data_IF_431786507690
#
_entry.id   IF_431786507690
#
_cell.length_a   1.000
_cell.length_b   1.000
_cell.length_c   1.000
_cell.angle_alpha   90.00
_cell.angle_beta   90.00
_cell.angle_gamma   90.00
#
_symmetry.space_group_name_H-M   'P 1'
#
loop_
_entity.id
_entity.type
_entity.pdbx_description
1 polymer ?
#
# COMPACT_ATOMS: atom_id res chain seq x y z
N UNK A 1 11.55 4.49 -4.88
CA UNK A 1 11.57 4.00 -3.23
C UNK A 1 12.15 5.20 -2.77
N UNK A 2 12.67 6.21 -3.07
CA UNK A 2 13.46 7.37 -2.65
C UNK A 2 12.86 8.02 -1.69
N UNK A 3 11.46 8.15 -1.99
CA UNK A 3 10.55 9.25 -2.07
C UNK A 3 9.30 8.97 -0.44
N UNK A 4 9.42 8.03 -0.32
CA UNK A 4 8.77 7.60 1.04
C UNK A 4 9.89 7.50 2.59
N UNK A 5 10.99 7.79 2.60
CA UNK A 5 12.27 7.63 3.64
C UNK A 5 12.22 8.59 3.91
N UNK A 6 11.77 10.29 3.18
CA UNK A 6 11.70 11.23 3.85
C UNK A 6 10.41 11.60 4.92
N UNK A 7 9.50 11.33 4.52
CA UNK A 7 7.94 11.25 5.36
C UNK A 7 8.77 10.34 6.53
N UNK A 8 8.97 9.08 6.31
CA UNK A 8 9.20 8.22 7.55
C UNK A 8 10.00 9.13 8.37
N UNK A 9 11.46 8.87 7.95
CA UNK A 9 12.97 9.42 8.54
C UNK A 9 12.80 10.78 8.87
N UNK A 10 12.47 11.62 8.71
CA UNK A 10 12.38 13.02 8.94
C UNK A 10 11.95 13.09 10.33
N UNK A 11 10.71 12.85 10.85
CA UNK A 11 10.35 12.77 12.39
C UNK A 11 11.71 11.92 13.49
N UNK A 12 12.05 11.13 13.24
CA UNK A 12 13.20 10.31 14.08
C UNK A 12 14.48 11.02 13.58
N UNK A 13 14.89 11.39 12.76
CA UNK A 13 15.93 12.49 12.82
C UNK A 13 15.73 13.61 13.49
N UNK A 14 14.52 14.39 13.30
CA UNK A 14 14.64 15.59 13.96
C UNK A 14 14.32 15.25 15.55
N UNK A 15 13.76 14.26 16.30
CA UNK A 15 13.49 13.61 17.31
C UNK A 15 15.12 13.53 18.04
N UNK A 16 16.17 12.71 17.30
CA UNK A 16 17.73 12.61 17.75
C UNK A 16 18.37 13.51 17.04
N UNK A 17 18.36 14.76 17.19
CA UNK A 17 18.55 15.95 17.02
C UNK A 17 19.61 16.27 15.17
N UNK A 18 19.59 14.82 14.48
CA UNK A 18 19.99 14.64 13.53
C UNK A 18 19.51 16.18 11.97
N UNK A 19 18.36 16.69 12.08
CA UNK A 19 18.03 17.66 11.27
C UNK A 19 17.33 19.25 12.02
N UNK A 20 17.45 20.12 11.14
CA UNK A 20 16.92 21.19 11.90
C UNK A 20 15.58 21.29 11.83
N UNK A 21 14.90 22.39 12.72
CA UNK A 21 13.59 22.45 12.82
C UNK A 21 12.68 22.85 11.27
N UNK A 22 13.71 23.71 11.10
CA UNK A 22 12.92 24.46 9.36
C UNK A 22 13.10 23.59 8.24
N UNK A 23 14.05 22.45 8.42
CA UNK A 23 14.03 21.20 7.74
C UNK A 23 12.80 20.20 7.71
N UNK A 24 12.66 19.75 9.46
CA UNK A 24 11.38 19.09 9.35
C UNK A 24 9.63 19.84 9.02
N UNK A 25 9.93 21.31 9.14
CA UNK A 25 8.61 21.98 9.31
C UNK A 25 8.60 22.12 7.65
N UNK A 26 9.76 22.67 6.42
CA UNK A 26 9.22 22.18 5.72
C UNK A 26 9.09 20.84 4.54
N UNK A 27 9.38 19.13 5.49
CA UNK A 27 8.99 18.21 4.66
C UNK A 27 7.60 18.13 5.48
N UNK A 28 7.29 18.62 6.46
CA UNK A 28 5.64 18.44 7.38
C UNK A 28 4.63 19.25 6.39
N UNK A 29 4.97 20.04 5.83
CA UNK A 29 4.77 21.55 5.01
C UNK A 29 4.46 20.70 3.26
N UNK A 30 5.45 20.03 2.70
CA UNK A 30 5.13 19.36 1.99
C UNK A 30 4.04 18.18 1.67
N UNK A 31 4.37 16.97 2.44
CA UNK A 31 3.21 16.17 2.92
C UNK A 31 2.04 16.66 3.09
N UNK A 32 1.78 17.60 3.94
CA UNK A 32 0.43 18.04 4.06
C UNK A 32 -0.18 18.71 2.85
N UNK A 33 0.37 19.51 1.92
CA UNK A 33 0.02 19.74 0.85
C UNK A 33 -0.15 19.13 -0.15
N UNK A 34 0.54 17.34 -0.17
CA UNK A 34 0.17 16.35 -1.12
C UNK A 34 -0.67 15.53 -0.42
N UNK A 35 -1.27 15.34 0.65
CA UNK A 35 -2.42 15.10 1.33
C UNK A 35 -4.19 15.53 0.83
N UNK A 36 -3.66 17.18 1.00
CA UNK A 36 -4.95 17.82 0.95
C UNK A 36 -5.60 17.83 -0.36
N UNK A 37 -4.26 17.56 -2.04
CA UNK A 37 -4.19 17.15 -2.96
C UNK A 37 -5.17 16.00 -3.40
N UNK A 38 -4.22 15.09 -2.49
CA UNK A 38 -4.79 13.94 -2.94
C UNK A 38 -6.33 13.68 -2.75
N UNK A 39 -6.82 14.15 -1.62
CA UNK A 39 -7.88 14.02 -1.43
C UNK A 39 -9.05 14.94 -2.21
N UNK A 40 -8.23 16.23 -2.44
CA UNK A 40 -9.18 16.96 -3.31
C UNK A 40 -9.56 16.49 -4.54
N UNK A 41 -8.63 15.82 -5.23
CA UNK A 41 -8.93 14.92 -6.12
C UNK A 41 -9.53 13.83 -6.30
N UNK A 42 -9.56 12.80 -5.09
CA UNK A 42 -10.21 11.79 -4.85
C UNK A 42 -11.86 12.30 -4.66
N UNK A 43 -12.31 13.67 -4.50
CA UNK A 43 -13.66 14.08 -4.56
C UNK A 43 -14.01 14.92 -5.62
N UNK A 44 -13.36 15.26 -6.33
CA UNK A 44 -13.77 15.91 -7.49
C UNK A 44 -13.37 15.43 -8.76
N UNK A 45 -15.03 15.14 -9.27
CA UNK A 45 -15.24 14.91 -10.33
C UNK A 45 -15.07 15.57 -12.00
N UNK A 46 -14.38 15.18 -12.68
CA UNK A 46 -14.94 15.65 -14.42
C UNK A 46 -15.85 15.37 -15.03
N UNK A 47 -17.45 16.05 -15.72
CA UNK A 47 -18.19 15.42 -16.59
C UNK A 47 -17.30 15.62 -18.04
N UNK A 48 -17.87 14.57 -18.30
CA UNK A 48 -17.45 13.80 -20.06
C UNK A 48 -17.90 14.74 -20.76
N UNK A 49 -16.87 15.82 -21.21
CA UNK A 49 -16.29 16.80 -22.44
C UNK A 49 -15.23 16.45 -23.60
N UNK A 50 -15.60 16.73 -25.27
CA UNK A 50 -14.86 16.95 -26.00
C UNK A 50 -13.77 17.02 -25.27
N UNK A 51 -12.75 17.63 -24.72
CA UNK A 51 -11.67 18.39 -24.35
C UNK A 51 -11.23 16.60 -23.72
N UNK A 52 -11.67 16.65 -22.61
CA UNK A 52 -11.19 15.42 -21.75
C UNK A 52 -11.19 14.12 -22.94
N UNK A 53 -12.33 13.92 -23.91
CA UNK A 53 -12.23 12.66 -24.73
C UNK A 53 -10.99 12.97 -25.61
N UNK A 54 -10.68 14.47 -25.98
CA UNK A 54 -9.59 14.55 -27.01
C UNK A 54 -8.24 14.33 -26.19
N UNK A 55 -8.07 14.73 -25.08
CA UNK A 55 -7.18 14.59 -24.02
C UNK A 55 -6.59 12.58 -24.04
N UNK A 56 -7.66 12.04 -23.68
CA UNK A 56 -7.67 10.59 -23.11
C UNK A 56 -7.43 9.78 -25.01
N UNK A 57 -7.66 10.32 -25.74
CA UNK A 57 -7.21 9.80 -27.04
C UNK A 57 -5.79 10.08 -27.55
N UNK A 58 -5.20 10.94 -27.72
CA UNK A 58 -3.89 11.85 -27.76
C UNK A 58 -3.46 10.75 -27.03
N UNK A 59 -3.49 10.61 -25.66
CA UNK A 59 -2.66 9.68 -24.68
C UNK A 59 -2.72 8.00 -25.14
N UNK A 60 -4.29 7.65 -26.01
CA UNK A 60 -4.12 6.22 -26.21
C UNK A 60 -4.30 5.49 -24.78
N UNK A 61 -5.59 6.38 -24.56
CA UNK A 61 -6.05 5.67 -22.86
C UNK A 61 -8.09 5.53 -23.68
N UNK A 62 -8.62 4.57 -22.95
CA UNK A 62 -9.97 4.68 -23.00
C UNK A 62 -10.93 5.94 -23.15
N UNK A 63 -11.69 5.93 -23.81
CA UNK A 63 -12.48 7.57 -23.20
C UNK A 63 -13.56 7.49 -21.96
N UNK A 64 -14.02 8.50 -21.71
CA UNK A 64 -14.81 8.55 -20.57
C UNK A 64 -16.15 8.32 -21.12
N UNK A 65 -16.95 7.63 -20.77
CA UNK A 65 -18.11 7.66 -20.96
C UNK A 65 -19.06 8.33 -19.76
N UNK A 66 -18.87 8.32 -18.52
CA UNK A 66 -19.58 9.00 -17.59
C UNK A 66 -18.39 9.85 -17.10
N UNK A 67 -19.25 10.67 -16.07
CA UNK A 67 -18.19 11.56 -14.53
C UNK A 67 -17.04 10.52 -14.43
N UNK A 68 -15.76 11.10 -14.25
CA UNK A 68 -14.46 10.18 -13.79
C UNK A 68 -13.87 11.50 -12.79
N UNK A 69 -13.81 10.85 -11.55
CA UNK A 69 -13.02 11.45 -10.64
C UNK A 69 -11.25 11.69 -10.99
N UNK A 70 -11.18 12.88 -10.86
CA UNK A 70 -9.71 13.56 -11.41
C UNK A 70 -8.58 12.01 -11.01
N UNK A 71 -8.80 12.42 -9.70
CA UNK A 71 -7.89 10.71 -8.70
C UNK A 71 -7.94 9.73 -10.09
N UNK A 72 -8.97 9.29 -10.51
CA UNK A 72 -9.27 8.08 -11.47
C UNK A 72 -8.19 7.96 -12.64
N UNK A 73 -8.44 9.26 -13.23
CA UNK A 73 -7.69 10.14 -14.26
C UNK A 73 -5.83 9.81 -14.36
N UNK A 74 -5.71 10.34 -12.85
CA UNK A 74 -3.91 10.27 -12.85
C UNK A 74 -3.79 8.81 -12.52
N UNK A 75 -4.29 8.33 -12.37
CA UNK A 75 -4.34 6.66 -11.79
C UNK A 75 -3.98 5.79 -13.25
N UNK A 76 -4.63 6.08 -14.01
CA UNK A 76 -4.22 5.89 -15.82
C UNK A 76 -2.77 5.99 -15.95
N UNK A 77 -2.58 4.90 -16.90
CA UNK A 77 -0.62 5.13 -16.53
C UNK A 77 -0.18 5.89 -17.48
N UNK A 78 -0.87 6.57 -18.48
CA UNK A 78 -0.05 7.56 -19.77
C UNK A 78 -1.01 8.86 -19.13
N UNK A 79 -1.23 9.17 -17.99
CA UNK A 79 -2.06 10.15 -17.95
C UNK A 79 -1.48 10.85 -16.66
N UNK A 80 -0.81 12.04 -16.68
CA UNK A 80 0.00 12.83 -15.64
C UNK A 80 -0.77 13.74 -15.11
N UNK A 81 -0.80 14.12 -13.89
CA UNK A 81 -1.08 15.12 -12.84
C UNK A 81 -0.76 16.45 -14.10
N UNK A 82 -0.39 16.78 -14.87
CA UNK A 82 0.50 18.06 -15.90
C UNK A 82 -0.85 18.06 -16.79
N UNK A 83 -1.04 16.49 -17.26
CA UNK A 83 -2.10 16.93 -18.02
C UNK A 83 -3.48 17.48 -17.65
N UNK A 84 -4.04 17.04 -16.54
CA UNK A 84 -5.20 17.81 -16.53
C UNK A 84 -5.79 19.41 -16.09
N UNK A 85 -3.84 19.94 -15.86
CA UNK A 85 -4.18 21.27 -15.43
C UNK A 85 -5.56 22.29 -16.48
N UNK A 86 -5.31 22.23 -17.95
CA UNK A 86 -6.45 23.01 -18.82
C UNK A 86 -7.92 22.35 -18.24
N UNK A 87 -8.17 21.08 -17.66
CA UNK A 87 -9.05 20.64 -17.02
C UNK A 87 -9.61 20.47 -15.91
N UNK A 88 -8.77 20.98 -14.82
CA UNK A 88 -8.82 21.27 -13.72
C UNK A 88 -8.62 22.85 -12.90
N UNK A 89 -10.09 23.47 -13.19
CA UNK A 89 -10.32 24.91 -12.67
C UNK A 89 -9.88 25.05 -11.52
N UNK A 90 -9.90 24.55 -10.50
CA UNK A 90 -10.03 24.18 -8.56
C UNK A 90 -8.11 23.85 -8.79
N UNK A 91 -7.39 23.75 -10.05
CA UNK A 91 -6.05 23.44 -8.96
C UNK A 91 -4.94 24.30 -8.65
N UNK A 92 -4.61 23.60 -7.35
CA UNK A 92 -3.69 24.78 -6.35
C UNK A 92 -2.36 24.64 -7.23
N UNK A 93 -1.91 26.33 -7.11
CA UNK A 93 -0.51 26.22 -7.37
C UNK A 93 0.27 25.27 -6.44
N UNK A 94 1.18 24.18 -6.92
CA UNK A 94 1.81 23.40 -6.59
C UNK A 94 3.18 23.74 -6.28
N UNK A 95 4.58 22.99 -6.21
CA UNK A 95 5.80 23.30 -6.61
C UNK A 95 5.94 21.46 -7.46
N UNK A 96 7.08 21.87 -7.99
CA UNK A 96 6.82 20.78 -8.79
C UNK A 96 7.16 19.06 -7.73
N UNK A 97 7.71 19.32 -7.16
CA UNK A 97 8.25 18.14 -6.07
C UNK A 97 7.00 17.85 -5.26
N UNK A 98 5.76 18.83 -5.06
CA UNK A 98 4.19 18.54 -4.39
C UNK A 98 3.65 17.89 -5.67
N UNK A 99 3.40 18.44 -6.77
CA UNK A 99 2.72 17.89 -7.68
C UNK A 99 3.63 16.29 -8.18
N UNK A 100 4.73 16.35 -8.33
CA UNK A 100 5.05 14.75 -8.77
C UNK A 100 4.78 13.77 -7.54
N UNK A 101 4.87 14.05 -6.17
CA UNK A 101 4.94 13.14 -4.83
C UNK A 101 2.97 12.68 -5.55
N UNK A 102 2.13 14.18 -5.56
CA UNK A 102 0.89 13.66 -5.87
C UNK A 102 0.73 12.28 -6.46
N UNK A 103 1.10 12.60 -7.74
CA UNK A 103 0.87 11.75 -9.28
C UNK A 103 1.66 10.48 -8.55
N UNK A 104 2.91 10.09 -7.91
CA UNK A 104 3.18 8.85 -7.32
C UNK A 104 2.33 8.60 -6.12
N UNK A 105 1.78 9.07 -5.47
CA UNK A 105 0.72 8.78 -4.56
C UNK A 105 -0.47 8.15 -4.87
N UNK A 106 -1.34 8.75 -6.23
CA UNK A 106 -2.12 8.31 -6.65
C UNK A 106 -2.39 6.43 -7.47
N UNK A 107 -1.04 7.09 -8.48
CA UNK A 107 -0.38 5.78 -9.58
C UNK A 107 -0.24 4.56 -8.23
N UNK A 108 0.56 4.80 -7.37
CA UNK A 108 0.98 3.67 -6.65
C UNK A 108 0.03 3.43 -5.04
N UNK A 109 -0.99 3.84 -4.65
CA UNK A 109 -2.06 4.01 -4.31
C UNK A 109 -2.32 2.27 -3.81
N UNK A 110 -2.75 2.11 -4.80
CA UNK A 110 -3.13 0.55 -4.91
C UNK A 110 -2.14 -0.24 -4.60
N UNK A 111 -1.02 -0.48 -5.64
CA UNK A 111 -0.05 -1.45 -4.77
C UNK A 111 0.35 -1.37 -3.18
N UNK A 112 0.65 -0.01 -2.60
CA UNK A 112 0.79 0.15 -0.95
C UNK A 112 -0.20 -0.26 -0.32
N UNK A 113 -1.50 -0.27 -0.81
CA UNK A 113 -2.65 -0.58 0.36
C UNK A 113 -2.99 -2.65 0.09
N UNK A 114 -2.16 -3.14 -0.77
CA UNK A 114 -2.18 -4.25 -1.15
C UNK A 114 -0.68 -4.85 0.23
N UNK A 115 0.18 -4.16 -0.35
CA UNK A 115 1.45 -4.07 0.49
C UNK A 115 1.22 -4.09 2.16
N UNK A 116 0.48 -3.07 2.37
CA UNK A 116 -0.12 -2.63 4.00
C UNK A 116 -0.88 -3.74 4.24
N UNK A 117 -1.80 -4.65 3.58
CA UNK A 117 -2.62 -5.62 4.17
C UNK A 117 -1.49 -6.93 4.20
N UNK A 118 -0.76 -7.14 3.74
CA UNK A 118 0.24 -8.41 3.58
C UNK A 118 0.77 -7.96 4.75
N UNK A 119 1.84 -6.77 5.15
CA UNK A 119 2.28 -6.78 6.17
C UNK A 119 1.40 -7.04 7.78
N UNK A 120 -0.10 -6.65 7.58
CA UNK A 120 -0.95 -6.31 8.42
C UNK A 120 -0.98 -8.18 8.68
N UNK A 121 -1.57 -8.79 8.05
CA UNK A 121 -1.57 -9.66 7.95
C UNK A 121 -0.23 -10.90 8.38
N UNK A 122 1.01 -10.52 8.32
CA UNK A 122 2.31 -11.44 8.69
C UNK A 122 2.32 -10.79 9.86
N UNK A 123 1.64 -9.48 10.42
CA UNK A 123 1.31 -9.74 11.91
C UNK A 123 0.71 -9.92 12.47
N UNK A 124 -0.17 -10.48 12.09
CA UNK A 124 -1.31 -10.95 12.36
C UNK A 124 -1.08 -12.44 13.01
N UNK A 125 -0.31 -12.67 12.04
CA UNK A 125 0.03 -14.28 12.19
C UNK A 125 1.30 -14.51 13.18
N UNK A 126 1.97 -13.52 13.22
CA UNK A 126 3.23 -13.30 14.19
C UNK A 126 2.69 -13.35 15.96
N UNK A 127 1.52 -12.77 15.60
CA UNK A 127 1.58 -12.82 16.72
C UNK A 127 0.20 -13.90 17.73
N UNK A 128 -0.19 -14.98 16.76
CA UNK A 128 -0.89 -15.95 17.25
C UNK A 128 0.39 -17.20 17.44
N UNK A 129 0.47 -17.30 18.68
CA UNK A 129 1.42 -18.29 19.24
C UNK A 129 1.07 -19.43 18.90
N UNK A 130 1.57 -20.58 18.55
CA UNK A 130 1.63 -21.77 18.78
C UNK A 130 2.03 -22.46 20.33
N UNK A 131 0.60 -23.49 20.58
CA UNK A 131 1.09 -24.18 21.68
C UNK A 131 2.73 -25.45 21.75
N UNK A 132 3.55 -25.03 22.34
CA UNK A 132 4.71 -25.75 22.85
C UNK A 132 4.82 -27.34 22.78
N UNK A 133 3.52 -27.93 22.75
CA UNK A 133 3.13 -28.93 22.66
C UNK A 133 2.14 -29.95 21.84
N UNK A 134 2.02 -28.67 20.85
CA UNK A 134 1.21 -29.36 19.34
C UNK A 134 1.71 -30.37 18.97
N UNK A 135 0.95 -31.13 18.97
CA UNK A 135 1.19 -32.16 18.10
C UNK A 135 0.99 -32.33 16.66
N UNK A 136 1.91 -32.03 15.56
CA UNK A 136 1.67 -31.79 14.47
C UNK A 136 1.36 -33.07 13.41
N UNK A 137 1.52 -34.18 14.34
CA UNK A 137 1.08 -35.69 13.23
C UNK A 137 0.12 -35.86 13.27
N UNK A 138 -1.32 -35.51 14.64
CA UNK A 138 -2.47 -35.57 14.73
C UNK A 138 -2.77 -34.45 13.71
N UNK A 139 -2.96 -33.90 13.54
CA UNK A 139 -3.41 -32.57 12.86
C UNK A 139 -3.71 -32.95 11.17
N UNK A 140 -5.08 -32.70 10.99
CA UNK A 140 -5.79 -33.27 9.93
C UNK A 140 -5.71 -31.84 9.25
N UNK A 141 -5.15 -32.02 7.72
CA UNK A 141 -5.03 -30.98 6.67
C UNK A 141 -3.79 -30.98 6.48
N UNK A 142 -2.53 -31.18 7.05
CA UNK A 142 -1.50 -30.84 7.24
C UNK A 142 -0.79 -32.05 6.04
N UNK A 143 -0.35 -31.68 4.96
CA UNK A 143 0.76 -32.24 4.05
C UNK A 143 1.66 -33.15 4.58
N UNK A 144 2.17 -34.09 4.47
CA UNK A 144 3.16 -35.04 5.05
C UNK A 144 4.54 -33.82 5.24
N UNK A 145 5.07 -33.33 4.41
CA UNK A 145 6.32 -32.44 4.11
C UNK A 145 6.25 -31.21 5.58
N UNK A 146 5.09 -30.38 5.37
CA UNK A 146 4.95 -29.28 6.16
C UNK A 146 5.06 -30.50 7.36
N UNK A 147 4.27 -31.43 8.06
CA UNK A 147 4.42 -32.28 9.36
C UNK A 147 5.56 -32.20 9.48
N UNK A 148 6.54 -33.01 9.06
CA UNK A 148 7.81 -33.00 9.16
C UNK A 148 9.02 -31.99 9.74
N UNK A 149 8.56 -30.78 8.60
CA UNK A 149 9.16 -29.53 8.54
C UNK A 149 8.74 -29.10 10.24
N UNK A 150 7.46 -28.79 10.65
CA UNK A 150 6.98 -28.38 12.13
C UNK A 150 7.07 -29.02 13.00
N UNK A 151 7.30 -30.23 12.79
CA UNK A 151 7.99 -30.81 14.10
C UNK A 151 9.45 -30.80 14.41
N UNK A 152 9.64 -30.89 13.56
CA UNK A 152 11.23 -30.46 13.39
C UNK A 152 11.91 -29.19 14.06
N UNK A 153 11.35 -28.26 13.43
CA UNK A 153 11.21 -26.80 14.01
C UNK A 153 10.77 -26.47 14.51
N UNK A 154 9.72 -26.55 15.36
CA UNK A 154 8.93 -26.05 16.46
C UNK A 154 8.79 -24.44 16.37
N UNK A 155 7.95 -23.61 15.58
CA UNK A 155 7.99 -22.15 15.35
C UNK A 155 6.82 -22.48 16.65
N UNK A 156 7.43 -20.84 17.54
CA UNK A 156 6.96 -20.45 18.33
C UNK A 156 5.10 -19.94 17.72
N UNK A 157 5.43 -19.50 16.75
CA UNK A 157 4.00 -18.40 15.94
C UNK A 157 4.10 -18.86 14.51
N UNK A 158 2.13 -18.84 13.99
CA UNK A 158 1.72 -18.90 12.65
C UNK A 158 2.63 -18.41 11.51
N UNK A 159 3.03 -16.91 11.88
CA UNK A 159 4.27 -16.05 11.31
C UNK A 159 5.75 -17.24 11.18
N UNK A 160 6.55 -17.60 12.09
CA UNK A 160 7.52 -19.01 12.07
C UNK A 160 7.43 -19.52 11.21
N UNK A 161 6.16 -20.58 11.25
CA UNK A 161 5.27 -21.30 10.48
C UNK A 161 5.18 -21.17 8.86
N UNK A 162 4.87 -20.02 8.62
CA UNK A 162 4.66 -19.62 7.64
C UNK A 162 5.83 -19.32 6.62
N UNK A 163 7.07 -19.29 7.24
CA UNK A 163 8.48 -19.08 6.58
C UNK A 163 9.02 -20.08 6.15
N UNK A 164 8.61 -21.44 6.96
CA UNK A 164 9.03 -22.30 6.57
C UNK A 164 9.16 -22.93 5.36
N UNK A 165 10.59 -23.08 4.42
CA UNK A 165 10.07 -23.80 3.27
C UNK A 165 9.82 -25.29 3.40
N UNK A 166 8.61 -25.69 2.13
CA UNK A 166 7.75 -26.64 2.58
C UNK A 166 6.40 -26.76 3.40
N UNK A 167 6.45 -25.47 3.92
CA UNK A 167 5.01 -25.35 4.55
C UNK A 167 4.21 -23.77 3.69
N UNK A 168 2.95 -24.62 2.76
CA UNK A 168 2.03 -23.81 2.35
C UNK A 168 1.01 -22.91 2.77
N UNK A 169 0.99 -21.73 2.02
CA UNK A 169 -0.87 -21.08 3.17
C UNK A 169 -1.95 -22.29 3.40
N UNK A 170 -1.97 -22.97 2.64
CA UNK A 170 -3.13 -24.13 3.25
C UNK A 170 -2.86 -24.97 4.39
N UNK A 171 -1.34 -25.30 4.70
CA UNK A 171 -1.11 -26.06 5.94
C UNK A 171 -0.90 -24.57 6.92
N UNK A 172 -0.86 -23.63 6.87
CA UNK A 172 -1.47 -21.97 7.54
C UNK A 172 -2.63 -22.56 8.11
N UNK A 173 -3.75 -22.94 7.08
CA UNK A 173 -4.86 -22.56 7.43
C UNK A 173 -5.46 -23.66 8.20
N UNK A 174 -4.86 -24.76 7.59
CA UNK A 174 -4.80 -25.89 9.09
C UNK A 174 -4.51 -25.39 10.26
N UNK A 175 -3.68 -25.20 10.43
CA UNK A 175 -3.14 -24.85 11.63
C UNK A 175 -3.48 -24.14 12.53
N UNK A 176 -4.60 -23.08 11.95
CA UNK A 176 -5.42 -21.81 12.03
C UNK A 176 -6.33 -22.36 12.46
N UNK A 177 -7.50 -23.41 11.86
CA UNK A 177 -8.48 -24.23 12.27
C UNK A 177 -8.27 -25.43 13.95
N UNK A 178 -7.25 -25.62 13.58
CA UNK A 178 -6.90 -26.72 14.91
C UNK A 178 -6.95 -25.79 16.07
N UNK A 179 -6.23 -24.46 16.14
CA UNK A 179 -5.92 -23.15 17.45
C UNK A 179 -6.95 -22.95 18.00
N UNK A 180 -8.06 -23.30 16.95
CA UNK A 180 -9.77 -22.36 17.20
C UNK A 180 -10.25 -23.73 17.89
N UNK A 181 -10.27 -24.64 17.51
CA UNK A 181 -11.02 -26.47 18.19
C UNK A 181 -10.24 -26.65 19.71
N UNK A 182 -9.42 -25.88 20.11
CA UNK A 182 -8.85 -26.55 21.21
C UNK A 182 -8.66 -25.49 21.96
#
# INVERSE_FOLDING_TARGET
>A
MLFRSDERLTPIGYEIGLISQQRYDAVQEKYRQVKREVDRLEHTGLPVSPALNALLEAKGEPLAKNSVRLSDLIRRPKVTYADLAPLDTGRPALSPQVAEQVEISLKYAGYIARQQRQVEEMRRLEGKLLPEEINYEALAGLRLEARQKLTAIRPRSLGQAARISGVSPADIAALMIALQEG
#
